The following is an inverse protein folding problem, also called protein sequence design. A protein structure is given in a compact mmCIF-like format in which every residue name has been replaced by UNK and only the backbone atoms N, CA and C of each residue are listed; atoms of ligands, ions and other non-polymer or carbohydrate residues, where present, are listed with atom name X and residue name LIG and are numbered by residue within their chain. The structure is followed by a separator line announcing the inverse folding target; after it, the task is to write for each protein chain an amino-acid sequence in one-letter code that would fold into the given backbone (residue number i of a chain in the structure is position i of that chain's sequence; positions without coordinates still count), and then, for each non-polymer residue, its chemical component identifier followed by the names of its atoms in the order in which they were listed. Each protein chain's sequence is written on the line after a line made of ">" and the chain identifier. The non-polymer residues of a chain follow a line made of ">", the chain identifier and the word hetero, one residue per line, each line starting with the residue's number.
data_IF_416793508036
#
_entry.id   IF_416793508036
#
_cell.length_a   1.000
_cell.length_b   1.000
_cell.length_c   1.000
_cell.angle_alpha   90.00
_cell.angle_beta   90.00
_cell.angle_gamma   90.00
#
_symmetry.space_group_name_H-M   'P 1'
#
loop_
_entity.id
_entity.type
_entity.pdbx_description
1 polymer ?
#
# COMPACT_ATOMS: atom_id res chain seq x y z
N UNK A 1 -29.85 -7.66 -3.46
CA UNK A 1 -28.69 -7.63 -4.29
C UNK A 1 -27.18 -7.45 -4.37
N UNK A 2 -26.59 -8.55 -3.65
CA UNK A 2 -24.86 -8.21 -3.01
C UNK A 2 -24.46 -8.09 -4.35
N UNK A 3 -24.05 -9.32 -5.12
CA UNK A 3 -22.94 -9.21 -6.43
C UNK A 3 -22.83 -8.38 -7.20
N UNK A 4 -24.25 -7.60 -7.23
CA UNK A 4 -24.16 -6.58 -8.13
C UNK A 4 -23.56 -4.88 -7.69
N UNK A 5 -23.77 -4.94 -6.20
CA UNK A 5 -23.42 -3.82 -5.73
C UNK A 5 -22.08 -4.13 -4.85
N UNK A 6 -21.33 -5.10 -4.91
CA UNK A 6 -20.35 -5.58 -4.02
C UNK A 6 -19.02 -4.40 -4.27
N UNK A 7 -18.88 -3.60 -5.66
CA UNK A 7 -18.06 -2.79 -5.65
C UNK A 7 -18.52 -1.15 -4.76
N UNK A 8 -19.59 -0.53 -4.76
CA UNK A 8 -20.28 0.36 -3.59
C UNK A 8 -20.28 0.05 -2.59
N UNK A 9 -20.56 -1.42 -2.14
CA UNK A 9 -20.50 -1.45 -0.64
C UNK A 9 -18.80 -1.67 0.25
N UNK A 10 -17.62 -1.82 -1.15
CA UNK A 10 -16.57 -1.62 -0.52
C UNK A 10 -16.13 -0.47 -0.24
N UNK A 11 -16.63 0.52 -1.32
CA UNK A 11 -16.29 1.69 -1.36
C UNK A 11 -16.70 2.36 -0.11
N UNK A 12 -17.92 2.36 0.33
CA UNK A 12 -18.74 2.88 1.58
C UNK A 12 -17.80 2.43 2.88
N UNK A 13 -17.46 1.36 2.73
CA UNK A 13 -16.80 0.40 3.87
C UNK A 13 -15.25 1.05 4.49
N UNK A 14 -14.32 1.52 3.17
CA UNK A 14 -13.52 2.15 2.99
C UNK A 14 -12.65 3.67 2.87
N UNK A 15 -11.70 3.80 3.68
CA UNK A 15 -10.76 2.63 4.41
C UNK A 15 -11.96 2.00 5.42
N UNK A 16 -11.34 1.46 6.01
CA UNK A 16 -11.62 0.53 7.24
C UNK A 16 -11.45 1.46 8.85
N UNK A 17 -12.78 1.88 8.89
CA UNK A 17 -12.52 2.74 10.56
C UNK A 17 -11.45 2.10 11.61
N UNK A 18 -11.32 1.07 11.87
CA UNK A 18 -9.79 0.39 12.50
C UNK A 18 -8.44 1.21 11.82
N UNK A 19 -8.31 1.51 10.49
CA UNK A 19 -7.38 2.23 10.03
C UNK A 19 -7.56 4.07 10.29
N UNK A 20 -8.82 4.16 10.13
CA UNK A 20 -8.89 5.78 10.19
C UNK A 20 -8.99 6.13 11.35
N UNK A 21 -9.97 5.49 12.09
CA UNK A 21 -10.64 6.51 13.27
C UNK A 21 -12.06 6.54 13.17
N UNK A 22 -12.39 7.52 13.92
CA UNK A 22 -13.86 8.79 14.19
C UNK A 22 -13.12 9.88 14.20
N UNK A 23 -13.72 11.26 13.86
CA UNK A 23 -14.73 11.11 12.76
C UNK A 23 -13.78 11.00 11.46
N UNK A 24 -14.42 9.84 10.28
CA UNK A 24 -13.38 9.37 8.93
C UNK A 24 -13.11 10.39 8.41
N UNK A 25 -13.91 11.58 7.92
CA UNK A 25 -13.51 12.52 6.79
C UNK A 25 -12.25 13.09 7.53
N UNK A 26 -12.09 13.31 8.74
CA UNK A 26 -11.60 14.64 9.47
C UNK A 26 -10.10 14.36 9.67
N UNK A 27 -10.09 12.63 10.24
CA UNK A 27 -9.20 11.67 10.28
C UNK A 27 -8.25 11.28 9.01
N UNK A 28 -8.56 11.13 7.96
CA UNK A 28 -8.22 10.53 6.43
C UNK A 28 -7.46 11.99 6.00
N UNK A 29 -8.35 13.36 6.30
CA UNK A 29 -7.79 14.70 5.77
C UNK A 29 -6.34 14.90 6.81
N UNK A 30 -6.72 15.02 8.04
CA UNK A 30 -5.10 14.88 8.31
C UNK A 30 -3.93 13.94 8.42
N UNK A 31 -4.31 12.97 8.10
CA UNK A 31 -2.93 11.45 7.91
C UNK A 31 -2.72 11.92 6.19
N UNK A 32 -3.61 12.62 5.05
CA UNK A 32 -2.85 12.82 3.97
C UNK A 32 -2.11 13.94 4.48
N UNK A 33 -2.21 14.98 4.80
CA UNK A 33 -1.83 16.15 5.29
C UNK A 33 -0.30 15.88 6.36
N UNK A 34 -0.40 15.43 7.36
CA UNK A 34 0.78 14.70 7.62
C UNK A 34 1.74 14.11 7.11
N UNK A 35 0.90 12.85 6.29
CA UNK A 35 2.01 11.57 5.36
C UNK A 35 2.41 12.28 4.46
N UNK A 36 1.77 13.32 3.26
CA UNK A 36 2.25 13.57 2.12
C UNK A 36 2.28 13.14 1.02
N UNK A 37 1.91 11.79 0.74
CA UNK A 37 2.19 10.64 -0.25
C UNK A 37 0.96 9.76 -0.36
N UNK A 38 0.82 9.19 -1.26
CA UNK A 38 -0.45 8.18 -1.90
C UNK A 38 0.27 7.15 -1.33
N UNK A 39 -0.33 6.05 -0.26
CA UNK A 39 -0.36 5.15 0.99
C UNK A 39 -0.64 3.71 -0.56
N UNK A 40 -0.96 4.09 -1.70
CA UNK A 40 -0.89 2.93 -2.94
C UNK A 40 -2.19 1.95 -1.98
N UNK A 41 -1.17 0.47 -2.28
CA UNK A 41 -2.52 0.07 -1.56
C UNK A 41 -2.27 -0.53 -0.02
N UNK A 42 -1.27 0.52 0.30
CA UNK A 42 -1.11 0.17 1.84
C UNK A 42 -2.91 0.68 2.94
N UNK A 43 -3.01 -0.25 3.49
CA UNK A 43 -3.93 -0.16 3.98
C UNK A 43 -5.86 0.15 2.99
N UNK A 44 -5.45 -0.34 2.35
CA UNK A 44 -6.31 -0.86 1.50
C UNK A 44 -7.05 -2.29 1.38
N UNK A 45 -8.01 -2.82 -0.06
CA UNK A 45 -8.32 -4.28 0.69
C UNK A 45 -7.88 -5.16 -0.43
N UNK A 46 -7.72 -6.01 0.18
CA UNK A 46 -7.56 -7.59 -1.05
C UNK A 46 -8.55 -8.72 -1.04
N UNK A 47 -8.53 -9.36 -2.27
CA UNK A 47 -9.18 -10.77 -1.70
C UNK A 47 -10.11 -11.28 -3.11
N UNK A 48 -10.38 -12.67 -2.28
CA UNK A 48 -11.24 -13.15 -3.99
C UNK A 48 -12.48 -13.41 -3.85
N UNK A 49 -12.90 -12.97 -5.01
CA UNK A 49 -14.71 -12.94 -5.22
C UNK A 49 -14.62 -14.63 -6.07
N UNK A 50 -15.22 -15.54 -5.23
CA UNK A 50 -15.29 -16.80 -6.20
C UNK A 50 -16.84 -16.80 -5.90
N UNK A 51 -17.62 -17.93 -6.68
CA UNK A 51 -19.06 -18.12 -5.90
C UNK A 51 -20.39 -17.31 -5.74
N UNK A 52 -20.20 -16.48 -5.57
CA UNK A 52 -20.74 -15.57 -5.01
C UNK A 52 -20.35 -15.09 -3.35
N UNK A 53 -19.14 -15.31 -2.84
CA UNK A 53 -18.48 -15.30 -1.77
C UNK A 53 -17.46 -14.59 -2.36
N UNK A 54 -16.96 -13.44 -0.72
CA UNK A 54 -15.79 -12.38 -1.04
C UNK A 54 -15.49 -13.11 -0.06
N UNK A 55 -14.02 -13.53 0.03
CA UNK A 55 -12.96 -13.52 1.35
C UNK A 55 -11.85 -12.60 1.09
N UNK A 56 -11.99 -11.36 2.01
CA UNK A 56 -11.26 -10.93 2.14
C UNK A 56 -10.60 -9.73 3.09
N UNK A 57 -9.33 -9.26 3.02
CA UNK A 57 -8.62 -8.39 4.63
C UNK A 57 -7.84 -6.86 3.95
N UNK A 58 -7.75 -6.20 4.82
CA UNK A 58 -7.39 -5.11 4.80
C UNK A 58 -5.88 -5.57 4.93
N UNK A 59 -5.24 -4.62 3.88
CA UNK A 59 -3.78 -4.62 3.11
C UNK A 59 -2.63 -4.15 4.38
N UNK A 60 -2.27 -4.88 5.30
CA UNK A 60 -1.30 -4.40 6.10
C UNK A 60 -0.07 -5.26 6.48
N UNK A 61 0.92 -4.54 7.03
CA UNK A 61 2.41 -5.95 7.17
C UNK A 61 2.76 -6.36 6.11
N UNK A 62 2.59 -5.78 5.17
CA UNK A 62 3.11 -6.73 3.45
C UNK A 62 4.24 -5.50 3.19
N UNK A 63 4.92 -6.26 2.30
CA UNK A 63 6.00 -6.02 0.76
C UNK A 63 5.60 -5.79 -0.19
N UNK A 64 5.95 -4.23 -0.47
CA UNK A 64 5.69 -4.10 -1.84
C UNK A 64 6.87 -3.62 -2.60
N UNK A 65 6.94 -4.08 -3.58
CA UNK A 65 8.24 -4.00 -4.81
C UNK A 65 8.11 -2.71 -5.91
N UNK A 66 8.47 -1.71 -5.45
CA UNK A 66 8.59 -0.77 -6.45
C UNK A 66 9.18 -1.05 -7.69
N UNK A 67 8.73 -1.74 -8.75
CA UNK A 67 9.62 -1.85 -9.54
C UNK A 67 9.10 -0.27 -10.75
N UNK A 68 10.67 0.69 -10.50
CA UNK A 68 11.16 1.33 -11.46
C UNK A 68 10.10 1.14 -12.70
N UNK A 69 9.16 1.95 -13.30
CA UNK A 69 9.24 1.51 -15.27
C UNK A 69 11.19 2.56 -15.32
N UNK A 70 11.29 0.79 -15.77
CA UNK A 70 12.65 0.80 -16.93
C UNK A 70 11.94 1.67 -17.64
N UNK A 71 13.02 2.72 -17.71
CA UNK A 71 12.77 4.10 -18.37
C UNK A 71 12.13 3.58 -20.21
N UNK A 72 11.44 3.14 -20.12
CA UNK A 72 10.89 2.61 -21.59
C UNK A 72 10.83 4.45 -22.41
N UNK A 73 12.10 5.39 -21.97
CA UNK A 73 12.62 6.25 -23.00
C UNK A 73 12.29 5.22 -24.45
N UNK A 74 11.70 5.99 -24.75
CA UNK A 74 11.67 5.78 -26.75
C UNK A 74 12.68 6.46 -26.50
N UNK A 75 13.62 5.29 -26.81
CA UNK A 75 14.73 6.20 -27.63
C UNK A 75 14.35 5.47 -28.85
N UNK A 76 13.76 6.66 -29.12
CA UNK A 76 13.94 6.86 -30.62
C UNK A 76 15.04 6.49 -31.19
N UNK A 77 15.13 5.22 -32.30
CA UNK A 77 16.24 5.10 -33.26
C UNK A 77 17.82 5.94 -33.15
N UNK A 78 18.36 5.51 -32.12
CA UNK A 78 19.90 5.89 -32.45
C UNK A 78 20.52 4.60 -31.34
N UNK A 79 20.94 3.15 -31.60
CA UNK A 79 22.37 2.66 -31.18
C UNK A 79 21.66 1.39 -31.05
N UNK A 80 21.39 0.34 -32.21
CA UNK A 80 21.50 -1.09 -32.44
C UNK A 80 22.67 -1.64 -32.72
N UNK A 81 23.93 -1.38 -31.57
CA UNK A 81 25.24 -1.40 -31.58
C UNK A 81 25.67 -1.20 -30.25
N UNK A 82 26.26 -2.56 -29.17
CA UNK A 82 27.66 -3.00 -28.60
C UNK A 82 26.59 -2.99 -27.29
N UNK A 83 25.62 -3.29 -26.56
CA UNK A 83 25.48 -4.12 -25.31
C UNK A 83 25.03 -5.35 -25.56
N UNK A 84 25.51 -6.62 -26.09
CA UNK A 84 25.71 -7.61 -25.72
C UNK A 84 26.21 -8.26 -24.38
N UNK A 85 25.40 -8.39 -23.56
CA UNK A 85 25.69 -8.97 -21.91
C UNK A 85 25.62 -8.21 -20.82
N UNK A 86 24.97 -7.56 -20.73
CA UNK A 86 24.40 -6.32 -19.69
C UNK A 86 22.50 -5.89 -20.37
N UNK A 87 22.34 -7.02 -19.12
CA UNK A 87 20.70 -7.29 -18.42
C UNK A 87 20.78 -5.61 -18.42
N UNK A 88 20.02 -4.75 -18.11
CA UNK A 88 19.47 -3.48 -17.65
C UNK A 88 19.49 -4.38 -16.23
N UNK A 89 20.01 -3.45 -14.98
CA UNK A 89 19.89 -4.15 -13.49
C UNK A 89 18.74 -3.39 -13.24
N UNK A 90 17.44 -3.88 -13.39
CA UNK A 90 16.29 -3.71 -12.76
C UNK A 90 16.57 -3.33 -11.27
N UNK A 91 16.98 -2.09 -10.89
CA UNK A 91 16.71 -1.92 -8.95
C UNK A 91 15.07 -2.28 -8.86
N UNK A 92 15.37 -3.29 -8.07
CA UNK A 92 14.54 -3.95 -7.25
C UNK A 92 14.22 -2.88 -5.85
N UNK A 93 13.46 -2.52 -5.45
CA UNK A 93 13.33 -1.73 -4.14
C UNK A 93 12.08 -2.50 -3.28
N UNK A 94 12.10 -2.97 -2.12
CA UNK A 94 11.37 -3.76 -1.19
C UNK A 94 10.64 -2.54 -0.18
N UNK A 95 9.86 -1.91 -0.14
CA UNK A 95 8.96 -1.22 0.86
C UNK A 95 8.29 -2.43 2.40
N UNK A 96 8.79 -2.37 3.26
CA UNK A 96 7.83 -3.09 4.52
C UNK A 96 7.12 -1.94 4.72
N UNK A 97 5.42 -2.04 4.56
CA UNK A 97 4.41 -1.44 5.36
C UNK A 97 4.06 -1.73 6.34
N UNK A 98 4.47 -0.66 7.12
CA UNK A 98 4.01 -1.23 8.48
C UNK A 98 3.51 0.42 9.07
N UNK A 99 2.39 0.05 10.34
CA UNK A 99 1.93 1.56 10.68
C UNK A 99 1.16 1.42 11.74
N UNK A 100 0.74 2.09 12.90
CA UNK A 100 0.20 2.12 14.13
C UNK A 100 -0.78 3.40 14.40
N UNK A 101 -1.89 3.27 15.12
CA UNK A 101 -2.93 3.85 15.44
C UNK A 101 -2.58 4.49 16.62
N UNK A 102 -2.14 6.08 16.48
CA UNK A 102 -2.52 7.09 16.92
C UNK A 102 -3.78 8.01 17.61
N UNK A 103 -3.25 8.15 18.94
CA UNK A 103 -4.42 8.59 19.65
C UNK A 103 -3.94 9.73 20.30
N UNK A 104 -4.43 11.04 21.21
CA UNK A 104 -3.93 11.92 21.51
C UNK A 104 -3.73 11.74 23.13
N UNK A 105 -3.28 10.30 23.68
CA UNK A 105 -2.64 9.62 24.78
C UNK A 105 -1.54 9.61 24.08
N UNK A 106 -1.11 9.52 23.30
CA UNK A 106 -0.05 8.74 22.50
C UNK A 106 1.31 9.13 22.63
N UNK A 107 2.42 8.41 22.93
CA UNK A 107 3.77 8.78 23.18
C UNK A 107 4.15 8.79 21.63
N UNK A 108 4.95 9.88 21.16
CA UNK A 108 5.47 9.41 19.77
C UNK A 108 6.76 8.23 20.03
N UNK A 109 7.41 8.36 20.57
CA UNK A 109 8.81 7.02 20.25
C UNK A 109 7.95 5.93 20.49
N UNK A 110 7.39 5.37 21.85
CA UNK A 110 6.52 4.56 22.02
C UNK A 110 5.78 4.04 21.31
N UNK A 111 5.07 4.94 20.05
CA UNK A 111 4.14 4.21 18.80
C UNK A 111 5.19 3.96 17.58
N UNK A 112 6.43 4.96 17.33
CA UNK A 112 7.25 4.33 16.48
C UNK A 112 8.23 2.96 16.71
N UNK A 113 8.91 2.68 18.23
CA UNK A 113 9.33 1.50 18.79
C UNK A 113 8.05 0.20 18.16
N UNK A 114 6.96 0.35 18.46
CA UNK A 114 5.89 -0.57 18.35
C UNK A 114 5.74 -0.61 16.72
N UNK A 115 5.62 0.03 16.24
CA UNK A 115 5.69 -0.04 14.68
C UNK A 115 6.91 -0.79 13.83
N UNK A 116 8.24 -0.51 14.70
CA UNK A 116 9.36 -1.56 14.11
C UNK A 116 9.32 -2.64 14.52
N UNK A 117 8.50 -3.12 16.02
CA UNK A 117 8.40 -4.34 16.35
C UNK A 117 7.75 -5.36 15.51
N UNK A 118 7.03 -4.42 14.91
CA UNK A 118 5.87 -5.36 13.87
C UNK A 118 6.34 -5.53 12.23
N UNK A 119 7.66 -4.89 12.36
CA UNK A 119 8.68 -5.56 11.18
C UNK A 119 9.50 -6.39 11.44
N UNK A 120 8.71 -7.61 10.73
CA UNK A 120 9.76 -8.73 10.95
C UNK A 120 9.68 -9.59 9.56
N UNK A 121 10.09 -10.59 9.09
CA UNK A 121 9.95 -11.62 8.36
C UNK A 121 9.85 -12.50 8.65
N UNK A 122 8.61 -14.26 8.29
CA UNK A 122 9.10 -15.22 8.93
C UNK A 122 9.69 -15.77 7.83
N UNK A 123 10.66 -16.29 8.43
CA UNK A 123 11.96 -17.04 7.57
C UNK A 123 11.82 -18.75 7.94
#
# INVERSE_FOLDING_TARGET
>A
DYPHHLGEILDAQLPAGSITGAPKDKTMQIIQEAEGYDRGFYTGIMGIYDQGELNSAVMIRFIEEETSPVDFEADGEKNFKANEGKKPKKSRKLYFKAGGGITSKSDCRREYEEVIQKIYLPI
#
